data_IF_677753204665
#
_entry.id   IF_677753204665
#
_cell.length_a   1.000
_cell.length_b   1.000
_cell.length_c   1.000
_cell.angle_alpha   90.00
_cell.angle_beta   90.00
_cell.angle_gamma   90.00
#
_symmetry.space_group_name_H-M   'P 1'
#
loop_
_entity.id
_entity.type
_entity.pdbx_description
1 polymer ?
#
# COMPACT_ATOMS: atom_id res chain seq x y z
N UNK A 1 -7.25 15.48 20.46
CA UNK A 1 -8.55 15.18 19.56
C UNK A 1 -8.08 13.65 19.09
N UNK A 2 -7.42 12.81 19.97
CA UNK A 2 -7.35 11.72 18.98
C UNK A 2 -8.55 10.42 19.75
N UNK A 3 -8.64 10.35 21.26
CA UNK A 3 -9.73 9.60 21.21
C UNK A 3 -10.94 9.35 20.60
N UNK A 4 -11.50 10.56 20.58
CA UNK A 4 -12.77 10.41 20.02
C UNK A 4 -12.75 9.57 18.94
N UNK A 5 -11.89 9.20 17.76
CA UNK A 5 -11.73 8.41 16.74
C UNK A 5 -11.79 6.94 17.19
N UNK A 6 -11.16 6.85 18.07
CA UNK A 6 -11.01 5.18 18.52
C UNK A 6 -11.87 4.51 19.35
N UNK A 7 -12.94 5.48 19.67
CA UNK A 7 -14.10 5.08 20.46
C UNK A 7 -14.92 3.79 19.31
N UNK A 8 -14.99 2.68 19.68
CA UNK A 8 -15.65 1.39 19.01
C UNK A 8 -14.77 0.49 18.32
N UNK A 9 -13.67 0.51 18.14
CA UNK A 9 -12.95 -0.08 17.57
C UNK A 9 -12.55 -1.62 17.98
N UNK A 10 -12.77 -1.51 19.85
CA UNK A 10 -12.56 -2.81 19.93
C UNK A 10 -11.19 -3.55 19.60
N UNK A 11 -9.90 -2.55 19.99
CA UNK A 11 -8.98 -2.65 20.21
C UNK A 11 -8.22 -3.41 20.94
N UNK A 12 -7.10 -4.60 20.91
CA UNK A 12 -6.12 -5.18 21.91
C UNK A 12 -5.36 -4.24 22.99
N UNK A 13 -4.68 -4.73 23.90
CA UNK A 13 -3.62 -3.78 24.18
C UNK A 13 -2.77 -3.49 22.98
N UNK A 14 -2.46 -4.87 22.72
CA UNK A 14 -0.77 -4.84 21.94
C UNK A 14 -1.06 -3.88 20.85
N UNK A 15 -3.17 -3.91 20.35
CA UNK A 15 -3.01 -3.12 19.20
C UNK A 15 -2.87 -1.69 19.51
N UNK A 16 -3.37 -1.69 20.55
CA UNK A 16 -3.40 0.03 21.43
C UNK A 16 -1.72 0.45 21.03
N UNK A 17 -0.88 -0.41 21.44
CA UNK A 17 0.35 -0.07 21.86
C UNK A 17 0.87 0.01 20.60
N UNK A 18 1.22 -0.80 19.83
CA UNK A 18 1.72 -0.24 18.06
C UNK A 18 0.80 1.25 17.66
N UNK A 19 -0.53 1.26 17.85
CA UNK A 19 -1.15 2.23 17.35
C UNK A 19 -0.40 3.03 17.93
N UNK A 20 0.21 3.51 19.17
CA UNK A 20 0.28 4.45 19.95
C UNK A 20 2.36 4.85 19.15
N UNK A 21 3.18 3.88 18.96
CA UNK A 21 4.19 4.02 18.69
C UNK A 21 4.12 4.75 16.83
N UNK A 22 2.93 4.28 15.71
CA UNK A 22 3.01 4.52 14.80
C UNK A 22 2.56 6.06 15.16
N UNK A 23 1.63 6.32 15.70
CA UNK A 23 1.16 7.83 15.81
C UNK A 23 2.07 8.94 16.62
N UNK A 24 2.79 8.09 17.29
CA UNK A 24 4.26 8.99 17.63
C UNK A 24 5.42 9.27 16.45
N UNK A 25 5.51 8.24 15.64
CA UNK A 25 6.71 8.35 14.81
C UNK A 25 5.97 9.06 13.87
N UNK A 26 4.32 9.15 13.61
CA UNK A 26 3.97 9.80 12.07
C UNK A 26 4.01 11.54 12.53
N UNK A 27 3.88 11.47 13.84
CA UNK A 27 3.92 13.01 13.98
C UNK A 27 5.40 13.48 14.42
N UNK A 28 6.20 13.00 14.95
CA UNK A 28 7.34 13.69 14.96
C UNK A 28 8.49 13.51 13.64
N UNK A 29 8.39 12.10 13.00
CA UNK A 29 9.52 12.03 12.00
C UNK A 29 9.24 12.18 10.91
N UNK A 30 7.56 11.56 10.53
CA UNK A 30 6.95 11.55 9.29
C UNK A 30 6.27 12.67 8.70
N UNK A 31 5.57 13.62 9.33
CA UNK A 31 4.69 14.17 8.90
C UNK A 31 5.70 15.67 8.79
N UNK A 32 7.15 16.03 9.72
CA UNK A 32 7.83 17.25 9.64
C UNK A 32 8.70 16.83 7.76
N UNK A 33 9.43 15.58 7.80
CA UNK A 33 9.97 15.74 6.82
C UNK A 33 8.79 15.06 5.29
N UNK A 34 7.55 15.16 5.61
CA UNK A 34 6.98 14.58 3.89
C UNK A 34 7.30 15.91 3.18
N UNK A 35 7.39 16.75 3.27
CA UNK A 35 7.39 17.91 2.16
C UNK A 35 9.02 18.08 1.72
N UNK A 36 10.17 17.23 2.44
CA UNK A 36 10.98 17.51 1.98
C UNK A 36 11.35 16.00 0.67
N UNK A 37 10.46 15.20 1.38
CA UNK A 37 10.52 13.85 0.54
C UNK A 37 9.74 13.95 -0.46
N UNK A 38 8.97 14.79 -0.73
CA UNK A 38 7.64 15.22 -1.94
C UNK A 38 8.71 15.85 -3.00
N UNK A 39 9.29 16.77 -2.03
CA UNK A 39 10.59 17.49 -3.24
C UNK A 39 11.65 16.92 -3.89
N UNK A 40 12.34 15.77 -2.95
CA UNK A 40 13.30 15.08 -3.76
C UNK A 40 12.84 14.01 -4.43
N UNK A 41 11.67 14.16 -4.42
CA UNK A 41 10.81 13.25 -5.89
C UNK A 41 12.02 11.72 -6.20
N UNK A 42 11.40 10.84 -6.44
CA UNK A 42 12.17 9.69 -7.40
C UNK A 42 13.23 9.07 -5.81
N UNK A 43 13.91 9.62 -4.77
CA UNK A 43 14.50 9.35 -3.68
C UNK A 43 13.89 8.37 -2.49
N UNK A 44 14.30 7.40 -2.12
CA UNK A 44 13.73 6.58 -1.00
C UNK A 44 14.35 7.71 0.18
N UNK A 45 13.47 7.72 1.10
CA UNK A 45 14.00 8.64 2.36
C UNK A 45 14.89 7.44 3.88
N UNK A 46 15.66 6.84 3.26
CA UNK A 46 16.42 5.90 3.52
C UNK A 46 16.36 6.15 5.56
N UNK A 47 16.69 7.06 5.52
CA UNK A 47 16.89 7.53 7.15
C UNK A 47 15.55 7.08 7.67
N UNK A 48 14.41 7.59 7.04
CA UNK A 48 13.55 7.72 7.99
C UNK A 48 13.15 5.62 8.00
N UNK A 49 13.38 4.97 7.01
CA UNK A 49 13.09 3.79 6.71
C UNK A 49 13.94 2.56 7.71
N UNK A 50 15.16 3.22 8.12
CA UNK A 50 15.92 2.40 9.30
C UNK A 50 15.68 3.30 10.42
N UNK A 51 15.11 4.37 10.44
CA UNK A 51 14.39 4.63 12.08
C UNK A 51 13.27 3.86 12.16
N UNK A 52 12.07 3.20 11.11
CA UNK A 52 10.93 2.55 10.97
C UNK A 52 11.29 1.03 11.54
N UNK A 53 12.54 0.66 10.97
CA UNK A 53 13.12 -0.46 10.79
C UNK A 53 13.57 -0.62 12.24
N UNK A 54 14.14 -0.07 13.20
CA UNK A 54 14.76 0.27 14.59
C UNK A 54 13.84 0.12 15.73
N UNK A 55 11.90 0.32 15.22
CA UNK A 55 10.99 0.31 16.11
C UNK A 55 10.31 -1.16 15.25
N UNK A 56 10.69 -1.70 14.55
CA UNK A 56 10.40 -2.89 13.74
C UNK A 56 8.71 -2.92 12.85
N UNK A 57 9.09 -1.61 12.88
CA UNK A 57 7.72 -1.16 11.75
C UNK A 57 7.51 -1.94 10.23
N UNK A 58 8.94 -2.12 9.85
CA UNK A 58 9.13 -2.82 8.67
C UNK A 58 8.76 -4.20 8.32
N UNK A 59 8.48 -4.86 9.69
CA UNK A 59 8.82 -6.31 10.02
C UNK A 59 7.89 -6.40 11.05
N UNK A 60 6.70 -5.67 11.50
CA UNK A 60 5.87 -6.07 12.68
C UNK A 60 4.84 -7.83 11.98
N UNK A 61 4.51 -7.78 10.58
CA UNK A 61 3.77 -8.32 10.55
C UNK A 61 4.40 -9.69 9.82
N UNK A 62 5.86 -9.98 9.84
CA UNK A 62 6.81 -10.95 9.32
C UNK A 62 6.29 -11.98 10.39
N UNK A 63 6.37 -13.02 10.51
CA UNK A 63 6.53 -14.69 11.65
C UNK A 63 7.97 -14.20 12.80
N UNK A 64 7.46 -14.76 13.73
CA UNK A 64 8.36 -14.59 14.73
C UNK A 64 9.14 -15.73 14.51
N UNK A 65 9.04 -16.84 14.13
CA UNK A 65 10.03 -17.71 13.71
C UNK A 65 10.84 -17.50 12.81
N UNK A 66 10.73 -16.03 11.77
CA UNK A 66 11.45 -15.63 10.72
C UNK A 66 12.33 -14.45 11.07
N UNK A 67 12.00 -14.04 12.73
CA UNK A 67 12.26 -12.71 13.21
C UNK A 67 11.47 -11.72 13.40
N UNK A 68 10.43 -11.91 12.77
CA UNK A 68 9.94 -10.60 12.73
C UNK A 68 8.90 -10.33 13.29
N UNK A 69 7.94 -9.37 14.18
CA UNK A 69 7.01 -9.23 15.05
C UNK A 69 6.06 -10.17 15.47
N UNK A 70 5.72 -11.13 14.47
CA UNK A 70 4.08 -11.92 14.74
C UNK A 70 3.12 -11.33 14.80
N UNK A 71 3.13 -10.04 14.52
CA UNK A 71 1.32 -9.24 14.51
C UNK A 71 0.95 -9.48 13.25
N UNK A 72 0.79 -10.93 13.07
CA UNK A 72 0.15 -11.24 11.49
C UNK A 72 -1.42 -11.01 11.35
N UNK A 73 -2.12 -10.51 11.99
CA UNK A 73 -3.73 -10.35 11.71
C UNK A 73 -3.97 -8.77 10.85
N UNK A 74 -4.63 -9.19 10.20
CA UNK A 74 -4.92 -7.56 9.34
C UNK A 74 -5.90 -6.18 9.93
N UNK A 75 -6.35 -6.62 11.04
CA UNK A 75 -6.67 -5.45 12.34
C UNK A 75 -5.34 -4.81 12.74
N UNK A 76 -4.56 -5.64 13.13
CA UNK A 76 -3.22 -4.64 13.21
C UNK A 76 -2.48 -3.91 12.11
N UNK A 77 -2.55 -4.66 10.96
CA UNK A 77 -1.87 -4.12 9.74
C UNK A 77 -2.95 -2.45 9.23
N UNK A 78 -3.97 -3.12 9.42
CA UNK A 78 -5.19 -1.53 8.96
C UNK A 78 -4.11 -0.34 10.07
N UNK A 79 -4.58 -0.49 11.41
CA UNK A 79 -4.13 0.16 12.67
C UNK A 79 -2.86 0.91 12.34
N UNK A 80 -1.40 0.16 11.83
CA UNK A 80 -0.25 0.81 11.57
C UNK A 80 -0.20 1.18 10.29
N UNK A 81 -0.78 1.10 9.06
CA UNK A 81 -1.53 1.72 7.80
C UNK A 81 -1.93 2.95 8.12
N UNK A 82 -3.20 3.07 8.74
CA UNK A 82 -4.14 4.29 8.77
C UNK A 82 -3.11 5.43 9.99
N UNK A 83 -2.12 5.23 11.10
CA UNK A 83 -1.51 6.21 11.44
C UNK A 83 -0.11 6.42 11.09
N UNK A 84 0.32 5.66 10.24
CA UNK A 84 1.62 6.18 9.29
C UNK A 84 1.28 7.06 7.93
N UNK A 85 0.07 6.71 7.61
CA UNK A 85 -0.20 7.50 6.63
C UNK A 85 -0.98 9.10 6.99
N UNK A 86 -2.02 8.46 8.17
CA UNK A 86 -1.31 10.33 8.69
C UNK A 86 -0.80 11.06 9.20
N UNK A 87 0.55 10.28 8.79
CA UNK A 87 1.68 11.19 8.74
C UNK A 87 2.03 11.67 7.43
N UNK A 88 1.98 10.51 6.55
CA UNK A 88 2.24 10.88 4.75
C UNK A 88 1.85 9.68 4.41
N UNK A 89 0.78 9.41 3.48
CA UNK A 89 0.95 8.16 2.59
C UNK A 89 1.61 7.63 1.72
N UNK A 90 2.45 8.59 0.96
CA UNK A 90 4.01 7.59 0.56
C UNK A 90 4.56 6.93 1.16
N UNK A 91 5.25 7.38 2.37
CA UNK A 91 6.57 7.10 3.33
C UNK A 91 5.47 6.11 4.00
N UNK A 92 4.06 6.15 5.10
CA UNK A 92 3.33 5.03 5.66
C UNK A 92 3.54 3.97 4.68
N UNK A 93 3.25 3.35 3.03
CA UNK A 93 3.07 3.05 2.28
C UNK A 93 4.49 2.25 2.01
N UNK A 94 5.66 3.08 2.40
CA UNK A 94 7.00 2.82 1.92
C UNK A 94 7.33 1.89 3.20
N UNK A 95 6.91 2.41 4.40
CA UNK A 95 7.32 1.28 5.53
C UNK A 95 6.90 0.21 5.01
N UNK A 96 5.78 0.01 5.10
CA UNK A 96 4.95 -1.33 5.33
C UNK A 96 4.97 -2.30 3.56
N UNK A 97 5.88 -1.78 3.03
CA UNK A 97 6.13 -1.95 0.96
C UNK A 97 6.51 -3.23 1.21
N UNK A 98 7.46 -4.08 2.10
CA UNK A 98 8.33 -5.50 2.11
C UNK A 98 7.13 -6.42 2.29
N UNK A 99 6.00 -5.97 3.26
CA UNK A 99 4.16 -6.91 3.07
C UNK A 99 3.93 -7.56 1.50
N UNK A 100 4.28 -6.61 0.44
CA UNK A 100 3.67 -7.35 -0.83
C UNK A 100 4.54 -8.23 -1.27
N UNK A 101 6.12 -8.40 -0.59
CA UNK A 101 6.85 -9.42 -1.59
C UNK A 101 6.75 -10.45 -0.68
N UNK A 102 6.34 -10.13 0.73
CA UNK A 102 6.50 -11.31 1.94
C UNK A 102 5.37 -12.06 1.92
N UNK A 103 4.08 -11.46 1.33
CA UNK A 103 2.90 -12.33 1.13
C UNK A 103 3.00 -13.61 0.61
N UNK A 104 3.02 -13.17 -0.46
CA UNK A 104 3.12 -14.80 -1.73
C UNK A 104 4.30 -15.60 -1.45
N UNK A 105 5.34 -14.73 -0.89
CA UNK A 105 6.58 -16.09 -0.40
C UNK A 105 6.14 -16.41 1.21
N UNK A 106 5.21 -16.42 1.77
CA UNK A 106 4.94 -16.79 2.72
C UNK A 106 3.61 -17.62 2.31
N UNK A 107 2.66 -17.24 1.95
CA UNK A 107 1.62 -18.24 0.84
C UNK A 107 2.48 -19.28 0.04
N UNK A 108 2.95 -19.25 -0.41
CA UNK A 108 3.63 -20.18 -1.49
C UNK A 108 4.85 -20.39 -1.89
N UNK A 109 5.86 -20.26 -0.63
CA UNK A 109 7.24 -20.60 -0.57
C UNK A 109 6.77 -21.72 0.16
N UNK A 110 8.05 -22.85 0.33
CA UNK A 110 8.54 -24.23 1.09
C UNK A 110 9.25 -23.21 2.22
N UNK A 111 9.77 -23.88 2.91
CA UNK A 111 10.36 -23.09 4.76
C UNK A 111 11.99 -22.75 4.37
N UNK A 112 12.53 -23.71 3.42
CA UNK A 112 13.92 -22.89 2.91
C UNK A 112 13.43 -22.01 2.10
N UNK A 113 12.95 -21.58 1.50
CA UNK A 113 12.76 -20.19 0.57
C UNK A 113 12.18 -19.40 1.38
N UNK A 114 11.15 -19.71 2.32
CA UNK A 114 11.00 -18.18 3.33
C UNK A 114 12.14 -17.60 4.41
N UNK A 115 12.81 -18.77 4.60
CA UNK A 115 14.21 -18.53 5.65
C UNK A 115 14.87 -17.67 4.45
N UNK A 116 15.31 -18.00 3.46
CA UNK A 116 15.99 -17.53 2.60
C UNK A 116 15.69 -15.82 2.33
N UNK A 117 14.16 -15.65 2.34
CA UNK A 117 13.97 -14.31 1.72
C UNK A 117 13.06 -13.75 2.73
N UNK A 118 12.49 -14.06 3.42
CA UNK A 118 11.64 -13.47 5.04
C UNK A 118 12.79 -12.78 5.60
N UNK A 119 13.66 -14.04 6.23
CA UNK A 119 14.74 -13.47 7.22
C UNK A 119 15.53 -12.26 7.44
N UNK A 120 16.16 -12.02 5.76
CA UNK A 120 16.49 -10.30 5.43
C UNK A 120 15.88 -9.51 5.82
N UNK A 121 14.46 -9.34 5.47
CA UNK A 121 13.76 -8.73 5.75
C UNK A 121 13.31 -7.78 7.48
N UNK A 122 14.32 -9.00 8.55
CA UNK A 122 13.85 -8.71 10.12
C UNK A 122 14.96 -8.35 10.34
N UNK A 123 16.51 -7.99 9.54
CA UNK A 123 17.67 -7.56 9.83
C UNK A 123 17.45 -5.43 10.16
N UNK A 124 18.65 -5.00 11.02
CA UNK A 124 18.30 -3.95 11.46
C UNK A 124 18.37 -2.75 10.06
N UNK A 125 19.21 -3.17 8.95
CA UNK A 125 19.00 -2.78 7.93
C UNK A 125 18.75 -3.34 6.70
N UNK A 126 16.93 -3.51 6.35
CA UNK A 126 16.53 -4.63 5.36
C UNK A 126 16.66 -4.02 4.58
N UNK A 127 16.41 -4.65 3.52
CA UNK A 127 16.76 -4.37 2.00
C UNK A 127 15.15 -4.18 1.57
N UNK A 128 14.62 -3.04 0.50
CA UNK A 128 13.52 -3.13 0.00
C UNK A 128 13.11 -4.10 -0.68
N UNK A 129 12.03 -4.52 -0.71
CA UNK A 129 11.58 -5.86 -2.26
C UNK A 129 10.27 -5.14 -2.47
N UNK A 130 9.80 -5.58 -4.05
CA UNK A 130 9.44 -5.95 -4.94
C UNK A 130 8.30 -6.24 -5.21
N UNK A 131 7.30 -6.24 -5.88
CA UNK A 131 6.37 -7.13 -6.17
C UNK A 131 5.92 -6.81 -7.50
N UNK A 132 6.05 -7.70 -8.83
CA UNK A 132 5.96 -7.26 -10.19
C UNK A 132 4.69 -7.82 -10.79
N UNK A 133 3.67 -7.55 -11.01
CA UNK A 133 2.55 -7.98 -11.82
C UNK A 133 2.22 -7.28 -13.07
N UNK A 134 1.97 -5.83 -12.75
CA UNK A 134 1.83 -5.23 -14.04
C UNK A 134 2.71 -5.00 -15.07
N UNK A 135 1.93 -4.99 -16.09
CA UNK A 135 2.86 -4.92 -17.35
C UNK A 135 2.17 -3.73 -18.53
N UNK A 136 2.83 -3.33 -19.69
CA UNK A 136 2.55 -2.06 -20.09
C UNK A 136 1.02 -1.94 -21.02
N UNK A 137 0.81 -3.24 -20.89
CA UNK A 137 -0.80 -3.49 -21.75
C UNK A 137 -2.02 -4.52 -20.76
N UNK A 138 -1.03 -4.93 -19.76
CA UNK A 138 -2.28 -5.94 -18.49
C UNK A 138 -2.35 -5.09 -16.84
N UNK A 139 -2.79 -3.96 -16.64
CA UNK A 139 -3.12 -3.40 -15.76
C UNK A 139 -4.10 -4.16 -14.97
N UNK A 140 -5.21 -3.77 -15.29
CA UNK A 140 -6.47 -4.23 -14.85
C UNK A 140 -6.58 -5.69 -14.96
N UNK A 141 -6.12 -5.92 -16.62
CA UNK A 141 -6.63 -7.15 -16.75
C UNK A 141 -5.45 -8.19 -16.37
N UNK A 142 -5.17 -7.89 -15.02
CA UNK A 142 -3.87 -8.92 -15.19
C UNK A 142 -3.66 -10.22 -15.25
N UNK A 143 -4.73 -10.90 -15.68
CA UNK A 143 -4.99 -12.28 -15.82
C UNK A 143 -3.85 -12.81 -17.09
N UNK A 144 -3.62 -11.36 -18.29
CA UNK A 144 -3.32 -11.00 -19.46
C UNK A 144 -2.05 -10.85 -19.91
N UNK A 145 -1.27 -10.70 -18.39
CA UNK A 145 0.60 -11.20 -18.71
C UNK A 145 0.81 -11.34 -19.44
N UNK A 146 2.49 -11.00 -20.19
CA UNK A 146 2.72 -11.77 -21.68
C UNK A 146 4.32 -11.83 -21.22
N UNK A 147 5.10 -11.86 -20.11
CA UNK A 147 6.22 -12.07 -19.35
C UNK A 147 5.94 -13.53 -19.42
N UNK A 148 7.23 -14.22 -19.78
CA UNK A 148 6.66 -15.65 -19.96
C UNK A 148 7.82 -16.21 -18.99
N UNK A 149 7.65 -17.61 -18.60
CA UNK A 149 8.70 -18.31 -17.77
C UNK A 149 8.68 -19.72 -18.78
N UNK A 150 9.61 -19.77 -19.18
CA UNK A 150 10.11 -21.15 -20.24
C UNK A 150 11.06 -21.97 -19.50
N UNK A 151 10.44 -23.56 -19.41
CA UNK A 151 11.19 -24.21 -18.87
C UNK A 151 12.95 -24.74 -19.21
N UNK A 152 13.84 -24.25 -18.88
CA UNK A 152 15.30 -24.90 -19.71
C UNK A 152 15.86 -25.53 -18.42
N UNK A 153 16.42 -27.10 -18.63
CA UNK A 153 16.82 -27.78 -17.38
C UNK A 153 16.13 -27.73 -16.79
N UNK A 154 16.44 -27.66 -15.36
CA UNK A 154 15.88 -28.19 -14.09
C UNK A 154 15.57 -26.79 -13.62
N UNK A 155 15.57 -25.60 -14.62
CA UNK A 155 15.01 -24.30 -14.02
C UNK A 155 14.10 -23.13 -14.75
N UNK A 156 13.98 -22.68 -15.29
CA UNK A 156 13.55 -21.29 -15.89
C UNK A 156 14.16 -20.31 -16.64
N UNK A 157 13.69 -19.87 -17.95
CA UNK A 157 13.98 -18.77 -18.56
C UNK A 157 13.25 -18.03 -18.27
N UNK A 158 13.36 -16.58 -17.89
CA UNK A 158 12.31 -15.39 -17.83
C UNK A 158 12.63 -14.44 -18.96
N UNK A 159 11.37 -14.33 -19.05
CA UNK A 159 11.58 -12.84 -20.25
C UNK A 159 9.93 -12.04 -20.44
N UNK A 160 10.45 -10.73 -20.83
CA UNK A 160 9.38 -9.92 -20.64
C UNK A 160 9.46 -8.53 -20.47
N UNK A 161 8.47 -7.80 -19.81
CA UNK A 161 8.21 -6.43 -19.40
C UNK A 161 7.41 -6.55 -18.09
N UNK A 162 8.01 -5.76 -17.22
CA UNK A 162 6.99 -5.17 -15.82
C UNK A 162 7.24 -3.42 -15.85
N UNK A 163 6.01 -3.26 -15.40
CA UNK A 163 5.84 -1.85 -15.42
C UNK A 163 5.04 -1.14 -13.97
N UNK A 164 5.93 -0.13 -13.76
CA UNK A 164 5.07 0.42 -12.53
C UNK A 164 5.52 -0.42 -11.22
N UNK A 165 6.71 -0.77 -11.32
CA UNK A 165 6.82 -1.60 -9.91
C UNK A 165 7.29 -0.70 -8.88
N UNK A 166 6.93 -0.74 -7.76
CA UNK A 166 7.27 -0.21 -6.74
C UNK A 166 8.62 -0.91 -6.04
N UNK A 167 9.60 0.05 -5.61
CA UNK A 167 10.60 -0.14 -5.30
C UNK A 167 11.83 -0.71 -6.34
N UNK A 168 11.38 -0.77 -7.72
CA UNK A 168 12.12 -1.08 -8.66
C UNK A 168 13.37 -0.43 -8.87
N UNK A 169 14.93 -0.81 -8.83
CA UNK A 169 15.72 0.00 -8.83
C UNK A 169 16.87 -0.17 -7.35
N UNK A 170 15.83 -0.14 -6.42
CA UNK A 170 16.45 -0.13 -4.95
C UNK A 170 16.22 -1.22 -4.32
N UNK A 171 15.00 -2.15 -5.12
CA UNK A 171 14.46 -3.61 -4.45
C UNK A 171 15.82 -4.46 -4.58
N UNK A 172 15.96 -4.79 -3.26
CA UNK A 172 16.98 -6.49 -3.77
C UNK A 172 16.30 -7.76 -4.11
N UNK A 173 15.09 -7.71 -4.04
CA UNK A 173 14.25 -9.40 -4.39
C UNK A 173 12.75 -8.59 -4.83
N UNK A 174 12.64 -9.46 -6.10
CA UNK A 174 11.17 -9.33 -6.68
C UNK A 174 10.41 -10.31 -6.15
N UNK A 175 9.19 -10.23 -6.49
CA UNK A 175 8.46 -11.42 -6.57
C UNK A 175 7.56 -11.14 -8.17
N UNK A 176 8.23 -12.04 -8.93
CA UNK A 176 7.78 -12.07 -10.45
C UNK A 176 6.37 -12.50 -10.70
N UNK A 177 5.14 -12.53 -11.04
CA UNK A 177 4.72 -12.93 -12.22
C UNK A 177 4.93 -13.33 -13.58
N UNK A 178 4.81 -14.40 -13.80
CA UNK A 178 5.02 -15.32 -15.42
C UNK A 178 4.49 -15.61 -15.89
N UNK A 179 4.18 -16.26 -17.02
CA UNK A 179 3.26 -17.16 -17.59
C UNK A 179 3.97 -18.52 -18.05
N UNK A 180 3.76 -19.69 -17.73
CA UNK A 180 4.56 -21.06 -17.74
C UNK A 180 3.58 -21.53 -19.36
N UNK A 181 2.86 -20.91 -19.50
CA UNK A 181 1.60 -21.61 -20.57
C UNK A 181 0.49 -20.36 -21.10
N UNK A 182 1.24 -19.52 -22.21
CA UNK A 182 1.04 -18.28 -22.87
C UNK A 182 -0.38 -18.80 -23.36
N UNK A 183 -1.32 -17.59 -23.30
CA UNK A 183 -2.98 -18.10 -23.81
C UNK A 183 -3.68 -18.57 -22.48
N UNK A 184 -3.22 -19.49 -21.61
CA UNK A 184 -4.08 -19.73 -20.32
C UNK A 184 -4.48 -18.94 -19.44
N UNK A 185 -4.29 -17.80 -19.48
CA UNK A 185 -4.78 -16.22 -18.54
C UNK A 185 -4.08 -16.77 -17.19
N UNK A 186 -4.77 -16.59 -16.39
CA UNK A 186 -4.42 -16.83 -15.22
C UNK A 186 -4.39 -18.37 -14.93
N UNK A 187 -4.49 -19.40 -15.34
CA UNK A 187 -4.32 -21.10 -15.11
C UNK A 187 -2.56 -21.28 -15.36
N UNK A 188 -2.10 -19.87 -16.24
CA UNK A 188 -0.38 -20.60 -16.54
C UNK A 188 0.15 -19.19 -15.74
N UNK A 189 -0.43 -18.27 -14.73
CA UNK A 189 0.59 -17.61 -14.02
C UNK A 189 0.96 -18.15 -13.15
N UNK A 190 2.29 -18.01 -13.01
CA UNK A 190 3.13 -18.44 -11.97
C UNK A 190 4.33 -17.27 -11.14
N UNK A 191 4.38 -17.44 -10.28
CA UNK A 191 5.40 -16.58 -8.99
C UNK A 191 7.03 -17.20 -9.10
N UNK A 192 7.75 -16.22 -9.12
CA UNK A 192 9.07 -16.22 -9.17
C UNK A 192 9.57 -15.53 -8.30
N UNK A 193 10.91 -15.52 -7.64
CA UNK A 193 11.63 -14.29 -6.77
C UNK A 193 13.09 -14.20 -8.01
N UNK A 194 13.37 -13.31 -8.01
CA UNK A 194 14.34 -12.35 -8.63
C UNK A 194 15.19 -11.97 -7.63
N UNK A 195 16.20 -11.86 -7.80
CA UNK A 195 17.77 -11.07 -6.87
C UNK A 195 17.63 -9.79 -7.87
N UNK A 196 18.45 -8.81 -7.53
CA UNK A 196 18.94 -7.45 -8.31
C UNK A 196 19.74 -7.45 -8.88
N UNK A 197 20.69 -8.60 -8.48
CA UNK A 197 21.79 -8.68 -9.48
C UNK A 197 21.96 -10.17 -10.25
N UNK A 198 20.94 -10.58 -10.82
CA UNK A 198 20.13 -11.91 -11.77
C UNK A 198 20.59 -10.80 -12.99
N UNK A 199 21.51 -11.72 -13.97
CA UNK A 199 21.78 -11.65 -15.01
C UNK A 199 20.59 -11.45 -16.21
N UNK A 200 20.26 -10.32 -16.41
CA UNK A 200 19.55 -10.26 -17.87
C UNK A 200 18.37 -9.58 -17.07
N UNK A 201 18.13 -9.06 -15.91
CA UNK A 201 16.90 -8.47 -15.35
C UNK A 201 17.81 -6.42 -15.02
N UNK A 202 17.26 -5.69 -16.09
CA UNK A 202 17.19 -4.73 -15.95
C UNK A 202 16.46 -3.73 -15.51
N UNK A 203 16.52 -2.56 -14.07
CA UNK A 203 15.81 -1.51 -13.91
C UNK A 203 15.40 -0.31 -15.01
N UNK A 204 14.13 0.38 -15.24
CA UNK A 204 14.31 1.41 -15.92
C UNK A 204 14.95 2.43 -15.63
N UNK A 205 14.75 3.93 -15.64
CA UNK A 205 14.78 5.17 -15.21
C UNK A 205 12.92 5.31 -14.20
N UNK A 206 13.64 5.95 -12.55
CA UNK A 206 12.58 5.82 -11.97
C UNK A 206 11.47 6.86 -12.58
N UNK A 207 10.08 7.07 -12.58
CA UNK A 207 9.20 7.94 -12.84
C UNK A 207 8.71 8.37 -12.08
N UNK A 208 8.59 9.51 -12.83
CA UNK A 208 8.12 11.13 -12.17
C UNK A 208 6.69 10.52 -11.74
N UNK A 209 6.21 11.52 -10.52
CA UNK A 209 4.74 10.49 -10.46
C UNK A 209 4.40 11.77 -9.52
N UNK A 210 2.76 11.93 -9.69
CA UNK A 210 2.08 13.43 -9.38
C UNK A 210 2.18 13.34 -8.02
N UNK A 211 1.64 12.13 -7.08
CA UNK A 211 2.25 12.02 -5.39
C UNK A 211 2.81 10.56 -4.78
N UNK A 212 2.74 10.56 -3.60
CA UNK A 212 3.50 9.25 -3.22
C UNK A 212 4.83 9.72 -3.96
N UNK A 213 5.99 10.43 -3.89
CA UNK A 213 6.84 10.29 -4.52
C UNK A 213 8.21 9.88 -3.41
N UNK A 214 7.95 9.32 -1.89
CA UNK A 214 9.12 8.73 -1.25
C UNK A 214 9.07 6.99 -2.07
N UNK A 215 8.57 6.45 -2.67
CA UNK A 215 7.87 5.48 -3.50
C UNK A 215 8.72 5.32 -4.70
N UNK A 216 9.73 5.19 -5.18
CA UNK A 216 10.35 5.00 -6.24
C UNK A 216 9.99 3.98 -7.17
N UNK A 217 8.96 4.50 -8.36
CA UNK A 217 8.59 2.95 -9.60
C UNK A 217 9.24 2.85 -10.85
N UNK A 218 9.42 2.25 -11.45
CA UNK A 218 10.40 2.12 -12.80
C UNK A 218 10.00 0.58 -13.49
N UNK A 219 10.49 0.26 -14.16
CA UNK A 219 10.12 -0.69 -15.30
C UNK A 219 11.07 -1.65 -15.31
N UNK A 220 10.92 -2.79 -14.94
CA UNK A 220 11.62 -4.18 -15.10
C UNK A 220 11.70 -4.62 -16.61
N UNK A 221 12.77 -4.88 -16.87
CA UNK A 221 12.96 -5.59 -18.49
C UNK A 221 13.99 -7.03 -18.19
N UNK A 222 13.10 -7.87 -18.40
CA UNK A 222 13.56 -9.87 -18.13
C UNK A 222 14.14 -9.81 -19.62
N UNK A 223 15.55 -9.86 -19.87
CA UNK A 223 15.92 -9.90 -21.30
C UNK A 223 17.14 -11.98 -20.83
N UNK A 224 15.76 -12.97 -20.92
CA UNK A 224 16.43 -14.79 -21.01
C UNK A 224 17.04 -14.38 -19.37
N UNK A 225 16.24 -14.48 -17.94
CA UNK A 225 16.82 -14.48 -16.84
C UNK A 225 16.73 -15.52 -16.50
N UNK A 226 17.93 -16.37 -16.30
CA UNK A 226 17.96 -17.39 -16.35
C UNK A 226 17.66 -18.12 -14.32
N UNK A 227 16.85 -18.74 -14.00
CA UNK A 227 16.83 -19.18 -12.82
C UNK A 227 16.76 -20.73 -12.48
N UNK A 228 17.46 -21.08 -11.19
CA UNK A 228 16.66 -22.03 -10.67
C UNK A 228 15.41 -22.91 -10.51
N UNK A 229 14.92 -24.22 -10.31
CA UNK A 229 14.03 -24.41 -10.01
C UNK A 229 13.02 -24.03 -8.44
N UNK A 230 14.52 -23.87 -7.38
CA UNK A 230 14.39 -23.08 -6.08
C UNK A 230 13.66 -21.47 -6.34
N UNK A 231 14.07 -20.99 -7.02
CA UNK A 231 13.15 -19.80 -7.30
C UNK A 231 12.01 -19.65 -7.96
N UNK A 232 10.98 -20.78 -7.64
CA UNK A 232 9.97 -20.85 -8.45
C UNK A 232 8.63 -20.67 -7.00
N UNK A 233 8.19 -20.07 -6.57
CA UNK A 233 7.49 -19.97 -5.52
C UNK A 233 5.63 -21.24 -5.90
N UNK A 234 5.26 -21.73 -5.25
CA UNK A 234 4.24 -23.17 -4.74
C UNK A 234 4.65 -23.96 -6.47
N UNK A 235 3.24 -24.07 -7.12
CA UNK A 235 3.65 -25.47 -8.13
C UNK A 235 3.07 -24.31 -9.21
N UNK A 236 3.01 -24.59 -10.09
CA UNK A 236 3.23 -23.86 -12.07
C UNK A 236 1.55 -23.34 -12.14
N UNK A 237 0.99 -22.22 -12.33
CA UNK A 237 0.00 -21.84 -12.48
C UNK A 237 -0.61 -21.91 -11.33
N UNK A 238 -0.06 -21.66 -10.09
CA UNK A 238 -0.59 -21.37 -8.80
C UNK A 238 -0.80 -19.60 -8.29
N UNK A 239 -0.03 -19.01 -9.26
CA UNK A 239 0.39 -17.81 -8.80
C UNK A 239 -0.50 -16.63 -8.78
N UNK A 240 -1.51 -16.98 -9.55
CA UNK A 240 -3.03 -15.63 -9.89
C UNK A 240 -3.57 -15.85 -8.74
N UNK A 241 -3.67 -17.09 -8.07
CA UNK A 241 -4.46 -17.83 -6.49
C UNK A 241 -3.97 -16.95 -5.62
N UNK A 242 -2.47 -17.37 -5.58
CA UNK A 242 -1.71 -16.41 -4.43
C UNK A 242 -1.70 -15.22 -4.53
N UNK A 243 -1.59 -14.35 -5.65
CA UNK A 243 -1.68 -13.03 -6.17
C UNK A 243 -3.54 -12.10 -5.62
N UNK A 244 -4.66 -13.24 -6.31
CA UNK A 244 -5.57 -12.43 -5.82
C UNK A 244 -5.97 -12.33 -4.03
N UNK A 245 -5.36 -13.69 -3.48
CA UNK A 245 -5.89 -13.99 -1.72
C UNK A 245 -4.37 -12.56 -0.98
N UNK A 246 -3.58 -12.41 -1.35
CA UNK A 246 -2.59 -11.22 -1.33
C UNK A 246 -3.25 -9.85 -1.40
N UNK A 247 -4.26 -9.60 -2.39
CA UNK A 247 -4.55 -8.33 -2.98
C UNK A 247 -5.96 -8.41 -1.85
N UNK A 248 -6.88 -9.21 -1.57
CA UNK A 248 -8.04 -9.64 -0.30
C UNK A 248 -7.64 -8.95 0.70
N UNK A 249 -6.24 -9.36 1.31
CA UNK A 249 -5.94 -8.74 2.23
C UNK A 249 -5.17 -6.99 1.93
N UNK A 250 -4.64 -6.91 0.98
CA UNK A 250 -3.66 -5.42 1.33
C UNK A 250 -4.93 -4.05 0.48
N UNK A 251 -5.73 -4.74 -0.21
CA UNK A 251 -6.91 -3.56 -0.09
C UNK A 251 -7.15 -3.50 1.30
N UNK A 252 -7.47 -4.19 1.88
CA UNK A 252 -8.02 -3.89 3.47
C UNK A 252 -6.92 -2.96 4.35
N UNK A 253 -5.71 -3.23 3.95
CA UNK A 253 -4.58 -2.31 4.77
C UNK A 253 -4.37 -1.29 3.67
N UNK A 254 -4.87 -0.76 2.61
CA UNK A 254 -4.66 0.25 1.34
C UNK A 254 -5.85 1.03 1.51
N UNK A 255 -7.19 0.42 2.23
CA UNK A 255 -8.60 1.54 2.56
C UNK A 255 -8.32 1.69 4.17
N UNK A 256 -7.50 1.85 4.61
CA UNK A 256 -6.89 1.88 6.03
C UNK A 256 -5.71 3.21 5.24
N UNK A 257 -5.12 2.92 4.43
CA UNK A 257 -4.02 4.00 4.52
C UNK A 257 -4.63 5.38 3.68
N UNK A 258 -5.35 5.12 3.02
CA UNK A 258 -6.56 6.05 2.17
C UNK A 258 -7.16 6.85 3.41
N UNK A 259 -8.06 6.21 4.37
CA UNK A 259 -8.58 6.36 5.69
C UNK A 259 -7.92 7.21 6.30
N UNK A 260 -6.33 7.27 6.55
CA UNK A 260 -5.20 7.42 7.54
C UNK A 260 -5.13 9.18 6.52
N UNK A 261 -4.82 9.34 5.67
CA UNK A 261 -5.09 10.02 4.72
C UNK A 261 -6.03 11.43 4.82
N UNK A 262 -6.82 10.52 4.53
CA UNK A 262 -8.56 11.70 4.78
C UNK A 262 -8.48 11.95 6.48
N UNK A 263 -8.25 11.58 7.09
CA UNK A 263 -8.16 11.93 9.05
C UNK A 263 -7.21 13.16 8.44
N UNK A 264 -6.38 12.66 8.09
CA UNK A 264 -5.36 13.82 8.55
C UNK A 264 -5.82 15.76 7.40
N UNK A 265 -6.42 15.27 6.33
CA UNK A 265 -7.13 16.21 5.44
C UNK A 265 -8.38 16.82 5.92
N UNK A 266 -9.16 16.18 6.88
CA UNK A 266 -10.19 16.55 8.33
C UNK A 266 -9.55 17.45 8.75
N UNK A 267 -8.22 16.79 9.93
CA UNK A 267 -8.01 17.14 11.14
C UNK A 267 -7.57 19.04 10.78
N UNK A 268 -6.44 18.85 9.85
CA UNK A 268 -6.00 20.24 9.31
C UNK A 268 -6.74 21.01 8.91
N UNK A 269 -8.13 20.86 8.20
CA UNK A 269 -8.95 21.53 7.85
C UNK A 269 -9.69 22.25 8.63
N UNK A 270 -10.26 21.18 10.49
CA UNK A 270 -10.72 21.96 10.71
C UNK A 270 -9.62 22.65 11.56
N UNK A 271 -8.69 22.44 12.04
CA UNK A 271 -8.03 23.21 13.06
C UNK A 271 -7.55 24.83 12.21
N UNK A 272 -7.48 24.92 11.11
CA UNK A 272 -7.30 26.20 10.15
C UNK A 272 -8.72 27.07 10.34
N UNK A 273 -10.07 26.28 10.01
CA UNK A 273 -11.13 26.54 9.94
C UNK A 273 -11.96 27.43 11.23
N UNK A 274 -11.04 26.58 12.77
CA UNK A 274 -11.39 27.53 13.80
C UNK A 274 -10.50 28.63 13.83
N UNK A 275 -9.07 28.70 13.15
CA UNK A 275 -8.22 29.84 13.68
C UNK A 275 -8.53 31.08 12.39
N UNK A 276 -9.24 30.40 11.10
CA UNK A 276 -9.20 31.57 9.99
C UNK A 276 -10.53 32.34 10.22
N UNK A 277 -10.53 33.85 10.56
CA UNK A 277 -11.79 34.70 10.46
C UNK A 277 -11.79 35.64 9.23
N UNK A 278 -13.05 35.51 8.73
CA UNK A 278 -13.67 35.78 7.70
C UNK A 278 -15.20 36.31 7.70
N UNK A 279 -15.65 37.45 7.19
CA UNK A 279 -16.65 37.98 7.64
C UNK A 279 -17.08 38.40 9.11
N UNK A 280 -15.67 38.56 9.72
CA UNK A 280 -16.12 38.85 11.23
C UNK A 280 -16.13 37.84 12.64
N UNK A 281 -15.62 36.72 12.03
CA UNK A 281 -15.69 35.33 12.58
C UNK A 281 -14.87 34.25 11.91
N UNK A 282 -14.92 32.85 12.73
CA UNK A 282 -13.44 32.13 12.60
C UNK A 282 -15.11 31.49 11.56
N UNK A 283 -14.06 30.68 10.13
CA UNK A 283 -14.65 30.37 9.24
C UNK A 283 -15.37 28.82 9.83
N UNK A 284 -15.18 28.28 10.66
CA UNK A 284 -16.16 27.51 10.84
C UNK A 284 -17.25 27.37 10.97
N UNK A 285 -18.01 28.49 11.48
CA UNK A 285 -19.27 28.74 11.86
C UNK A 285 -19.84 29.72 10.53
N UNK A 286 -19.62 29.61 9.62
CA UNK A 286 -20.38 29.96 8.12
C UNK A 286 -20.74 28.06 7.89
N UNK A 287 -21.73 28.17 7.64
CA UNK A 287 -22.68 27.10 7.66
C UNK A 287 -22.01 25.98 5.98
N UNK A 288 -21.82 26.70 5.10
CA UNK A 288 -21.28 26.00 4.10
C UNK A 288 -19.64 25.30 4.49
N UNK A 289 -18.63 25.92 5.09
CA UNK A 289 -17.56 25.51 5.61
C UNK A 289 -17.57 24.14 6.73
N UNK A 290 -19.00 24.76 7.96
CA UNK A 290 -19.42 23.71 8.99
C UNK A 290 -19.92 22.56 7.86
N UNK A 291 -20.81 22.33 7.32
CA UNK A 291 -21.47 21.41 6.59
C UNK A 291 -20.40 20.58 5.78
N UNK A 292 -19.43 21.06 4.68
CA UNK A 292 -18.33 20.29 4.36
C UNK A 292 -17.09 19.74 5.02
N UNK A 293 -16.92 20.40 6.33
CA UNK A 293 -16.07 19.26 7.73
C UNK A 293 -17.02 17.90 7.99
N UNK A 294 -18.35 18.72 8.11
CA UNK A 294 -19.37 17.13 8.77
C UNK A 294 -19.28 16.43 7.28
N UNK A 295 -19.43 16.51 6.06
CA UNK A 295 -19.46 15.50 4.98
C UNK A 295 -17.91 14.79 5.28
N UNK A 296 -16.78 15.56 5.61
CA UNK A 296 -15.42 14.70 5.41
C UNK A 296 -15.25 13.13 6.73
N UNK A 297 -15.71 13.99 8.01
CA UNK A 297 -16.35 13.47 9.41
C UNK A 297 -16.61 12.20 9.18
N UNK A 298 -17.95 12.32 8.42
CA UNK A 298 -18.90 10.93 8.29
C UNK A 298 -18.26 10.19 6.84
N UNK A 299 -17.54 10.96 6.49
CA UNK A 299 -16.89 10.27 5.29
C UNK A 299 -15.70 9.28 5.87
N UNK A 300 -15.08 9.67 6.75
CA UNK A 300 -13.66 9.22 7.52
C UNK A 300 -14.49 7.98 8.50
N UNK A 301 -15.28 7.92 9.05
CA UNK A 301 -16.01 7.51 9.87
C UNK A 301 -16.13 6.05 8.88
N UNK A 302 -17.17 6.27 8.20
CA UNK A 302 -17.78 5.19 7.76
C UNK A 302 -16.81 4.60 6.84
N UNK A 303 -15.48 5.11 6.08
CA UNK A 303 -14.27 4.33 5.54
C UNK A 303 -14.04 3.49 6.79
N UNK A 304 -13.78 4.10 8.12
CA UNK A 304 -13.18 3.54 9.07
C UNK A 304 -13.92 2.21 9.45
N UNK A 305 -15.36 2.07 9.35
CA UNK A 305 -15.95 0.71 10.03
C UNK A 305 -16.10 -0.19 8.89
N UNK A 306 -15.44 -0.09 7.59
CA UNK A 306 -15.62 -0.31 6.34
C UNK A 306 -14.21 -1.60 6.33
N UNK A 307 -13.38 -0.71 6.37
CA UNK A 307 -11.95 -1.58 6.25
C UNK A 307 -11.77 -1.98 7.76
N UNK A 308 -12.62 -1.60 8.87
CA UNK A 308 -12.47 -2.76 10.13
C UNK A 308 -13.50 -3.96 10.11
N UNK A 309 -14.07 -3.77 9.28
CA UNK A 309 -15.64 -4.92 9.46
C UNK A 309 -14.33 -6.07 8.07
N UNK A 310 -13.66 -5.74 7.29
CA UNK A 310 -13.51 -6.59 6.27
C UNK A 310 -11.77 -7.00 6.91
N UNK A 311 -11.08 -6.36 7.79
CA UNK A 311 -9.87 -6.89 8.10
C UNK A 311 -10.64 -8.25 9.17
N UNK A 312 -11.43 -7.54 10.08
CA UNK A 312 -12.07 -8.50 10.92
C UNK A 312 -12.63 -9.77 10.59
N UNK A 313 -13.35 -9.72 9.17
CA UNK A 313 -13.46 -10.95 8.48
C UNK A 313 -12.23 -11.54 7.65
N UNK A 314 -11.66 -11.30 7.75
CA UNK A 314 -10.10 -12.18 7.13
C UNK A 314 -9.47 -12.17 8.33
N UNK A 315 -9.28 -11.41 9.56
CA UNK A 315 -8.76 -12.90 10.53
C UNK A 315 -9.32 -13.88 11.25
N UNK A 316 -10.77 -13.37 10.90
CA UNK A 316 -11.77 -14.87 11.15
C UNK A 316 -11.70 -15.67 10.24
N UNK A 317 -10.84 -16.06 9.48
CA UNK A 317 -10.54 -16.90 7.85
C UNK A 317 -11.82 -16.62 7.08
N UNK A 318 -12.28 -16.56 7.06
CA UNK A 318 -14.08 -15.44 6.36
C UNK A 318 -13.63 -15.41 5.12
N UNK A 319 -14.35 -15.53 3.75
CA UNK A 319 -13.78 -14.79 2.07
C UNK A 319 -14.59 -13.74 2.80
N UNK A 320 -13.65 -12.59 2.50
CA UNK A 320 -13.56 -11.31 2.40
C UNK A 320 -13.64 -10.30 0.90
N UNK A 321 -13.76 -10.77 0.04
CA UNK A 321 -12.95 -10.33 -1.06
C UNK A 321 -14.20 -9.13 -1.57
N UNK A 322 -15.48 -9.35 -1.65
CA UNK A 322 -16.40 -7.99 -1.53
C UNK A 322 -16.43 -7.06 -0.70
N UNK A 323 -16.29 -6.98 0.35
CA UNK A 323 -15.89 -6.13 1.59
C UNK A 323 -14.77 -5.49 1.56
N UNK A 324 -13.35 -6.50 1.08
CA UNK A 324 -12.09 -5.62 0.64
C UNK A 324 -12.35 -4.76 -0.41
N UNK A 325 -12.89 -5.00 -1.41
CA UNK A 325 -13.47 -4.06 -2.48
C UNK A 325 -14.38 -2.64 -2.20
N UNK A 326 -15.79 -3.26 -1.44
CA UNK A 326 -16.24 -2.08 -0.91
C UNK A 326 -15.10 -0.89 0.18
N UNK A 327 -14.41 -1.83 1.08
CA UNK A 327 -13.52 -1.07 1.74
C UNK A 327 -12.84 -0.12 1.07
N UNK A 328 -12.06 -0.40 0.14
CA UNK A 328 -10.73 0.35 -0.77
C UNK A 328 -11.95 1.44 -1.47
N UNK A 329 -12.85 0.71 -2.22
CA UNK A 329 -13.72 1.84 -3.27
C UNK A 329 -14.03 3.11 -2.74
N UNK A 330 -14.53 2.76 -1.27
CA UNK A 330 -15.53 3.89 -0.40
C UNK A 330 -13.78 4.88 0.24
N UNK A 331 -13.29 3.85 0.96
CA UNK A 331 -12.00 4.91 1.28
C UNK A 331 -11.21 5.67 0.65
N UNK A 332 -10.55 4.98 -1.01
CA UNK A 332 -9.67 6.01 -1.81
C UNK A 332 -10.85 7.18 -2.34
N UNK A 333 -12.17 7.01 -2.47
CA UNK A 333 -12.87 7.80 -3.32
C UNK A 333 -13.51 9.23 -1.64
N UNK A 334 -13.32 8.35 -0.67
CA UNK A 334 -13.24 9.20 0.44
C UNK A 334 -12.05 10.25 0.39
N UNK A 335 -10.50 9.35 0.40
CA UNK A 335 -9.43 10.07 0.58
C UNK A 335 -9.35 11.63 -0.94
N UNK A 336 -10.02 11.58 -1.35
CA UNK A 336 -9.94 11.78 -2.87
C UNK A 336 -10.86 13.36 -2.33
N UNK A 337 -11.83 13.28 -1.98
CA UNK A 337 -13.10 14.13 -1.46
C UNK A 337 -12.35 15.20 -0.49
N UNK A 338 -11.72 14.40 1.32
CA UNK A 338 -11.70 14.88 2.03
C UNK A 338 -9.83 15.97 1.72
N UNK A 339 -9.41 15.47 1.02
CA UNK A 339 -7.91 16.31 0.31
C UNK A 339 -8.56 17.30 -0.38
N UNK A 340 -9.26 17.22 -1.29
CA UNK A 340 -9.71 18.11 -2.23
C UNK A 340 -10.66 19.30 -1.43
N UNK A 341 -11.67 18.47 -0.22
CA UNK A 341 -12.34 19.40 0.82
C UNK A 341 -11.39 20.36 1.62
N UNK A 342 -10.03 19.94 2.14
CA UNK A 342 -9.03 20.32 2.93
C UNK A 342 -8.47 21.66 1.70
N UNK A 343 -8.18 21.49 0.32
CA UNK A 343 -7.61 22.47 -0.34
C UNK A 343 -8.26 23.60 -0.69
N UNK A 344 -9.85 23.67 -0.52
CA UNK A 344 -11.00 23.82 -0.78
C UNK A 344 -11.46 24.81 0.51
N UNK A 345 -10.95 24.30 1.64
CA UNK A 345 -11.18 24.93 2.97
C UNK A 345 -10.33 25.98 3.51
N UNK A 346 -9.02 25.67 3.08
CA UNK A 346 -8.32 26.59 2.79
C UNK A 346 -7.92 28.01 2.07
N UNK A 347 -8.87 27.85 0.77
CA UNK A 347 -8.91 28.43 -0.18
C UNK A 347 -7.33 28.48 -0.95
N UNK A 348 -7.20 30.17 -1.01
CA UNK A 348 -5.60 30.00 -1.33
C UNK A 348 -4.70 29.53 -1.20
N UNK A 349 -4.42 29.69 0.45
CA UNK A 349 -3.43 28.95 1.38
C UNK A 349 -3.39 27.57 0.99
N UNK A 350 -4.57 26.82 0.86
CA UNK A 350 -4.78 25.49 0.09
C UNK A 350 -3.85 25.15 -1.56
N UNK A 351 -4.21 25.81 -2.01
CA UNK A 351 -3.33 25.84 -3.52
C UNK A 351 -1.61 25.84 -3.34
N UNK A 352 -1.43 26.49 -1.91
CA UNK A 352 0.06 27.01 -1.94
C UNK A 352 0.91 25.50 -1.31
N UNK A 353 1.80 25.29 -1.55
CA UNK A 353 3.14 24.62 -1.02
C UNK A 353 3.51 24.38 0.62
N UNK A 354 3.17 25.89 1.13
CA UNK A 354 3.50 26.01 2.27
C UNK A 354 2.37 25.28 3.08
N UNK A 355 1.17 24.72 2.56
CA UNK A 355 0.13 24.23 3.70
C UNK A 355 0.56 22.41 2.70
N UNK A 356 0.02 21.57 3.79
CA UNK A 356 0.39 19.94 2.92
C UNK A 356 -0.71 19.40 2.36
N UNK A 357 -1.79 20.60 2.36
CA UNK A 357 -3.13 19.97 1.69
C UNK A 357 -2.92 19.88 0.18
N UNK A 358 -2.23 20.53 0.05
CA UNK A 358 -2.37 20.09 -1.57
C UNK A 358 -1.34 19.26 -2.16
N UNK A 359 -0.15 18.45 -1.49
CA UNK A 359 0.55 17.02 -1.79
C UNK A 359 -0.82 16.33 -0.98
N UNK A 360 -1.71 16.27 -0.02
CA UNK A 360 -2.25 15.01 0.54
C UNK A 360 -3.11 14.55 -1.11
N UNK A 361 -3.67 15.71 -1.48
CA UNK A 361 -4.79 15.87 -2.75
C UNK A 361 -3.88 15.01 -4.12
N UNK A 362 -2.53 15.28 -4.41
CA UNK A 362 -1.63 14.13 -5.06
C UNK A 362 -1.54 12.96 -5.01
N UNK A 363 -1.19 12.91 -3.34
CA UNK A 363 -0.80 11.34 -2.63
C UNK A 363 -2.67 10.55 -2.66
N UNK A 364 -3.76 10.82 -2.48
CA UNK A 364 -4.69 10.56 -2.57
C UNK A 364 -5.03 10.20 -3.85
N UNK A 365 -4.43 10.73 -5.03
CA UNK A 365 -5.12 9.71 -6.34
C UNK A 365 -4.88 8.94 -6.68
N UNK A 366 -3.39 8.39 -5.95
CA UNK A 366 -3.15 6.97 -6.25
C UNK A 366 -4.19 5.76 -6.02
N UNK A 367 -4.43 6.01 -4.29
CA UNK A 367 -5.18 5.28 -3.83
C UNK A 367 -6.80 4.99 -4.34
N UNK A 368 -7.18 5.41 -5.83
CA UNK A 368 -7.99 5.44 -6.68
C UNK A 368 -7.51 4.43 -7.78
N UNK A 369 -6.30 4.53 -8.23
CA UNK A 369 -5.68 3.08 -9.09
C UNK A 369 -5.01 1.98 -8.52
N UNK A 370 -4.19 2.21 -7.89
CA UNK A 370 -3.83 1.15 -6.86
C UNK A 370 -4.87 -0.14 -6.75
N UNK A 371 -3.82 -1.53 -7.03
CA UNK A 371 -4.91 -3.18 -6.42
C UNK A 371 -6.02 -2.82 -7.16
N UNK A 372 -6.05 -2.48 -7.91
CA UNK A 372 -7.25 -2.34 -8.85
C UNK A 372 -7.88 -0.87 -8.82
N UNK A 373 -8.23 -0.40 -9.79
CA UNK A 373 -9.17 0.67 -10.20
C UNK A 373 -10.54 1.00 -9.35
N UNK A 374 -10.64 2.42 -8.79
CA UNK A 374 -11.98 1.91 -8.12
C UNK A 374 -13.24 1.61 -9.33
N UNK A 375 -13.02 1.33 -10.79
CA UNK A 375 -14.02 0.37 -11.81
C UNK A 375 -13.56 -1.16 -11.71
N UNK A 376 -12.45 -1.40 -11.10
CA UNK A 376 -12.08 -2.62 -10.94
C UNK A 376 -12.97 -3.37 -9.57
N UNK A 377 -12.63 -2.62 -8.68
CA UNK A 377 -13.67 -2.39 -7.16
C UNK A 377 -15.61 -2.75 -7.30
N UNK A 378 -16.15 -1.85 -8.20
CA UNK A 378 -17.16 -1.97 -8.91
C UNK A 378 -17.41 -2.91 -9.65
N UNK A 379 -16.85 -3.51 -10.14
CA UNK A 379 -16.87 -4.76 -10.77
C UNK A 379 -16.38 -6.11 -10.16
N UNK A 380 -15.84 -5.91 -9.22
CA UNK A 380 -15.62 -7.11 -8.34
C UNK A 380 -16.78 -6.96 -7.36
N UNK A 381 -17.61 -5.93 -6.69
CA UNK A 381 -18.77 -5.56 -6.08
C UNK A 381 -19.66 -6.23 -6.93
N UNK A 382 -19.97 -6.06 -7.83
CA UNK A 382 -21.49 -6.50 -8.82
C UNK A 382 -20.96 -7.71 -9.10
N UNK A 383 -19.75 -8.17 -9.43
CA UNK A 383 -20.21 -9.96 -10.04
C UNK A 383 -20.41 -10.11 -8.60
N UNK A 384 -20.11 -10.32 -7.07
CA UNK A 384 -20.77 -10.64 -6.27
C UNK A 384 -22.02 -10.61 -5.91
N UNK A 385 -22.74 -9.36 -6.47
CA UNK A 385 -24.17 -9.47 -6.09
C UNK A 385 -24.95 -10.29 -6.81
N UNK A 386 -24.04 -10.40 -8.18
CA UNK A 386 -24.97 -11.34 -9.25
C UNK A 386 -24.78 -12.89 -8.92
N UNK A 387 -23.98 -13.47 -7.98
CA UNK A 387 -24.30 -14.67 -7.50
C UNK A 387 -22.57 -15.42 -7.99
#
# INVERSE_FOLDING_TARGET
MSTAFDAGLDLTDEQREIQAVCRDFAAREIRPAAAAVDEADVEVPWDLWHQAAGLGLTSFMLPEELGGGGMTDCVTGCVVQEELSHGCAGIGNLITSNGFFAEPVLALGDQAQKERWITPLTADRPPLTALAVTEPDAGSDAASIKTTARRSGDGYVISGQKAWISNAGQARYYVVFATVDPGSRSRGVTAFVLEHDDAGLECGSPMRKMGQRAIPNAELFLQDVEVGADRRLGEEGQGFRGLMETFDRSRVTLAASATGLARAALEYATTYARERVQFGKPIIEHQAVAFRLADMALRVDSARLLYMRAARMVDAGRRATKEAAMAKLHASETAMFCTWAAVQTLGGWGYSREHPVEKWMRDAKLEEIEEGTSDIQRLVISRSLAG
#
